data_IF_753717858135
#
_entry.id   IF_753717858135
#
_cell.length_a   1.000
_cell.length_b   1.000
_cell.length_c   1.000
_cell.angle_alpha   90.00
_cell.angle_beta   90.00
_cell.angle_gamma   90.00
#
_symmetry.space_group_name_H-M   'P 1'
#
loop_
_entity.id
_entity.type
_entity.pdbx_description
1 polymer ?
#
# COMPACT_ATOMS: atom_id res chain seq x y z
N UNK A 1 33.37 -7.60 7.32
CA UNK A 1 33.81 -6.14 6.98
C UNK A 1 32.42 -5.40 6.26
N UNK A 2 32.21 -4.32 6.87
CA UNK A 2 30.91 -3.53 6.60
C UNK A 2 30.82 -3.18 4.99
N UNK A 3 29.64 -2.84 4.46
CA UNK A 3 29.63 -3.00 3.29
C UNK A 3 28.52 -1.84 2.91
N UNK A 4 28.18 -0.99 2.22
CA UNK A 4 27.18 0.17 1.64
C UNK A 4 26.69 -0.40 0.41
N UNK A 5 25.83 -0.26 0.61
CA UNK A 5 24.95 -0.80 -0.54
C UNK A 5 24.06 0.62 -1.05
N UNK A 6 23.80 0.98 -2.18
CA UNK A 6 22.97 2.38 -2.73
C UNK A 6 21.92 1.67 -3.65
N UNK A 7 20.89 2.75 -3.53
CA UNK A 7 19.49 2.30 -4.37
C UNK A 7 19.18 1.28 -4.18
N UNK A 8 18.84 0.56 -3.20
CA UNK A 8 18.05 -0.83 -2.89
C UNK A 8 16.84 -0.55 -2.88
N UNK A 9 15.50 -1.54 -3.37
CA UNK A 9 14.64 -1.27 -3.34
C UNK A 9 13.68 -1.96 -2.39
N UNK A 10 12.58 -1.53 -1.48
CA UNK A 10 12.12 -1.62 -0.73
C UNK A 10 11.10 -2.53 -1.58
N UNK A 11 10.72 -3.88 -0.88
CA UNK A 11 9.77 -5.02 -1.06
C UNK A 11 8.62 -4.70 -0.20
N UNK A 12 8.62 -4.18 0.68
CA UNK A 12 7.48 -4.33 1.59
C UNK A 12 6.20 -3.93 1.36
N UNK A 13 5.92 -2.55 0.77
CA UNK A 13 4.78 -1.99 0.09
C UNK A 13 4.85 -1.28 -1.04
N UNK A 14 3.50 -0.99 -1.44
CA UNK A 14 3.46 -0.33 -2.99
C UNK A 14 4.37 0.57 -3.62
N UNK A 15 4.84 1.50 -2.50
CA UNK A 15 5.82 2.61 -2.83
C UNK A 15 6.99 2.24 -3.72
N UNK A 16 7.59 0.91 -3.21
CA UNK A 16 8.64 0.42 -3.96
C UNK A 16 9.91 1.29 -3.90
N UNK A 17 9.69 1.81 -2.44
CA UNK A 17 11.01 2.89 -2.67
C UNK A 17 12.47 2.25 -3.05
N UNK A 18 12.84 3.16 -3.79
CA UNK A 18 14.24 2.60 -4.88
C UNK A 18 15.15 3.35 -4.00
N UNK A 19 15.51 4.48 -3.37
CA UNK A 19 16.39 5.07 -2.98
C UNK A 19 16.80 4.97 -1.39
N UNK A 20 17.21 3.67 -0.97
CA UNK A 20 17.22 3.05 -0.30
C UNK A 20 19.34 2.98 0.28
N UNK A 21 19.78 3.28 1.00
CA UNK A 21 20.86 3.13 1.79
C UNK A 21 21.51 2.06 2.58
N UNK A 22 21.87 1.01 2.47
CA UNK A 22 21.66 0.07 2.93
C UNK A 22 23.33 -0.63 3.63
N UNK A 23 23.20 -0.58 5.32
CA UNK A 23 24.97 -0.89 5.93
C UNK A 23 24.69 -2.74 6.17
N UNK A 24 25.64 -3.42 5.24
CA UNK A 24 25.56 -5.21 5.71
C UNK A 24 26.50 -4.93 6.70
N UNK A 25 26.63 -6.07 7.26
CA UNK A 25 27.53 -6.66 8.68
C UNK A 25 27.73 -8.30 9.03
N UNK A 26 28.38 -8.72 8.20
CA UNK A 26 28.68 -10.43 8.19
C UNK A 26 26.84 -10.82 7.57
N UNK A 27 26.81 -10.10 6.38
CA UNK A 27 25.95 -10.68 5.99
C UNK A 27 24.32 -10.44 6.76
N UNK A 28 24.00 -9.40 7.26
CA UNK A 28 23.02 -9.18 8.02
C UNK A 28 22.61 -7.50 8.02
N UNK A 29 21.56 -7.08 7.42
CA UNK A 29 21.54 -5.70 7.81
C UNK A 29 21.53 -5.06 9.43
N UNK A 30 22.25 -3.95 8.90
CA UNK A 30 22.83 -3.36 10.27
C UNK A 30 22.17 -1.93 10.70
N UNK A 31 22.25 -1.29 9.40
CA UNK A 31 21.42 0.24 9.24
C UNK A 31 20.87 0.05 7.78
N UNK A 32 20.18 1.17 8.42
CA UNK A 32 18.90 1.77 6.31
C UNK A 32 18.93 2.99 6.49
N UNK A 33 19.37 3.99 5.45
CA UNK A 33 18.56 5.16 5.08
C UNK A 33 17.77 5.44 4.41
N UNK A 34 16.84 6.72 4.50
CA UNK A 34 15.68 7.07 3.59
C UNK A 34 14.53 5.92 3.95
N UNK A 35 14.68 4.55 4.88
CA UNK A 35 13.45 3.89 5.17
C UNK A 35 12.42 4.28 5.86
N UNK A 36 11.06 4.14 5.69
CA UNK A 36 10.34 4.30 6.49
C UNK A 36 10.51 3.14 7.86
N UNK A 37 9.95 3.80 8.60
CA UNK A 37 10.04 2.78 10.52
C UNK A 37 8.81 1.58 9.76
N UNK A 38 8.59 1.43 8.45
CA UNK A 38 7.61 0.08 8.55
C UNK A 38 9.12 -0.58 7.56
N UNK A 39 9.54 -0.39 7.14
CA UNK A 39 10.66 -0.66 6.42
C UNK A 39 11.77 -1.32 6.81
N UNK A 40 12.24 -0.37 7.96
CA UNK A 40 13.19 -0.70 9.14
C UNK A 40 12.70 -2.06 10.14
N UNK A 41 11.67 -1.81 10.51
CA UNK A 41 11.25 -2.78 11.28
C UNK A 41 11.21 -4.30 10.54
N UNK A 42 10.82 -4.47 9.53
CA UNK A 42 10.90 -5.49 8.58
C UNK A 42 12.39 -5.96 8.37
N UNK A 43 13.21 -5.02 7.37
CA UNK A 43 14.34 -5.59 6.66
C UNK A 43 15.37 -5.30 7.51
N UNK A 44 15.49 -4.62 8.82
CA UNK A 44 16.59 -4.81 9.98
C UNK A 44 16.12 -5.06 11.28
N UNK A 45 14.55 -5.63 11.37
CA UNK A 45 14.66 -6.31 12.89
C UNK A 45 13.52 -7.67 12.06
N UNK A 46 13.10 -7.82 11.64
CA UNK A 46 11.64 -8.90 11.22
C UNK A 46 11.89 -10.20 10.93
N UNK A 47 13.59 -10.38 10.62
CA UNK A 47 14.08 -11.24 10.04
C UNK A 47 14.71 -12.18 10.88
N UNK A 48 15.26 -11.25 12.21
CA UNK A 48 16.01 -11.92 13.48
C UNK A 48 14.80 -11.54 14.57
N UNK A 49 13.54 -12.05 14.35
CA UNK A 49 12.15 -11.77 15.12
C UNK A 49 12.71 -13.54 16.10
N UNK A 50 12.89 -13.56 17.38
CA UNK A 50 12.42 -14.72 17.89
C UNK A 50 10.80 -15.36 17.58
N UNK A 51 9.73 -14.84 17.14
CA UNK A 51 8.70 -15.18 16.66
C UNK A 51 8.71 -15.48 15.60
N UNK A 52 9.53 -15.26 14.86
CA UNK A 52 9.87 -15.97 13.57
C UNK A 52 9.82 -17.56 13.42
N UNK A 53 8.38 -17.90 12.65
CA UNK A 53 7.91 -19.27 12.44
C UNK A 53 9.65 -19.87 11.68
N UNK A 54 10.32 -20.60 11.72
CA UNK A 54 11.50 -21.33 10.63
C UNK A 54 11.17 -22.43 10.55
N UNK A 55 10.07 -23.67 10.89
CA UNK A 55 9.61 -24.85 10.74
C UNK A 55 8.50 -24.73 10.67
N UNK A 56 7.54 -26.10 10.18
CA UNK A 56 6.19 -26.29 9.97
C UNK A 56 6.01 -26.62 11.24
N UNK A 57 4.78 -26.44 12.07
CA UNK A 57 3.72 -26.63 13.39
C UNK A 57 2.81 -27.30 13.31
N UNK A 58 2.52 -28.25 13.95
CA UNK A 58 1.24 -28.91 14.21
C UNK A 58 0.56 -28.68 15.74
N UNK A 59 -0.27 -28.69 15.36
CA UNK A 59 -1.00 -28.68 17.27
C UNK A 59 -1.03 -30.02 17.96
N UNK A 60 -0.25 -29.94 18.69
CA UNK A 60 -0.62 -31.42 19.89
C UNK A 60 -1.07 -31.00 21.16
N UNK A 61 -1.92 -31.51 21.81
CA UNK A 61 -2.71 -31.15 22.82
C UNK A 61 -2.45 -29.69 23.51
N UNK A 62 -2.81 -28.99 22.14
CA UNK A 62 -3.16 -27.79 22.62
C UNK A 62 -1.68 -26.79 22.29
N UNK A 63 -0.84 -27.12 22.56
CA UNK A 63 -0.01 -26.68 22.04
C UNK A 63 0.96 -26.37 20.47
N UNK A 64 1.18 -25.44 19.77
CA UNK A 64 2.14 -25.90 18.31
C UNK A 64 3.63 -26.19 18.81
N UNK A 65 3.83 -27.28 18.18
CA UNK A 65 4.94 -28.28 18.42
C UNK A 65 5.76 -28.23 16.63
N UNK A 66 7.62 -27.85 16.41
CA UNK A 66 7.84 -27.93 15.05
C UNK A 66 7.80 -29.33 15.11
N UNK A 67 7.44 -29.63 13.43
CA UNK A 67 7.48 -30.95 12.59
C UNK A 67 7.93 -30.67 11.78
N UNK A 68 8.67 -32.05 11.07
CA UNK A 68 9.21 -31.96 9.10
C UNK A 68 8.53 -31.32 8.66
N UNK A 69 8.55 -30.70 7.41
CA UNK A 69 7.84 -30.51 6.59
C UNK A 69 6.62 -31.74 5.76
N UNK A 70 7.16 -32.80 5.90
CA UNK A 70 6.38 -34.13 5.40
C UNK A 70 5.20 -34.21 6.16
N UNK A 71 5.41 -34.38 7.65
CA UNK A 71 4.51 -34.35 8.66
C UNK A 71 3.30 -33.50 8.41
N UNK A 72 4.15 -32.13 8.63
CA UNK A 72 2.46 -31.00 8.48
C UNK A 72 2.37 -30.91 7.03
N UNK A 73 2.82 -31.58 6.07
CA UNK A 73 1.77 -31.85 4.63
C UNK A 73 0.65 -32.99 4.60
N UNK A 74 1.53 -33.86 5.09
CA UNK A 74 0.15 -35.12 5.73
C UNK A 74 -1.04 -34.90 6.90
N UNK A 75 -0.35 -33.90 7.48
CA UNK A 75 -1.52 -33.54 8.99
C UNK A 75 -2.50 -32.63 7.70
N UNK A 76 -2.08 -32.05 7.05
CA UNK A 76 -2.99 -30.67 6.45
C UNK A 76 -3.66 -31.72 5.31
N UNK A 77 -3.08 -32.60 4.67
CA UNK A 77 -4.15 -32.78 3.59
C UNK A 77 -5.15 -33.98 4.35
N UNK A 78 -4.97 -34.66 5.73
CA UNK A 78 -5.76 -35.22 5.88
C UNK A 78 -6.97 -34.62 6.54
N UNK A 79 -6.32 -33.29 7.31
CA UNK A 79 -7.66 -32.45 7.42
C UNK A 79 -8.55 -31.63 6.50
N UNK A 80 -7.93 -31.74 5.20
CA UNK A 80 -8.30 -31.55 4.18
C UNK A 80 -9.59 -32.50 3.54
N UNK A 81 -9.02 -33.52 3.57
CA UNK A 81 -9.82 -34.71 3.25
C UNK A 81 -10.77 -35.24 4.12
N UNK A 82 -10.67 -34.71 5.41
CA UNK A 82 -11.85 -35.54 6.79
C UNK A 82 -13.00 -34.67 6.75
N UNK A 83 -12.60 -33.23 5.77
CA UNK A 83 -13.57 -32.46 6.30
C UNK A 83 -14.46 -32.25 5.16
N UNK A 84 -15.88 -31.98 5.65
CA UNK A 84 -17.29 -31.98 4.69
C UNK A 84 -17.21 -31.25 3.85
N UNK A 85 -16.68 -29.82 3.98
CA UNK A 85 -16.52 -28.68 3.27
C UNK A 85 -15.86 -27.69 3.09
N UNK A 86 -14.63 -28.15 2.54
CA UNK A 86 -13.46 -27.02 2.97
C UNK A 86 -13.77 -25.58 2.17
N UNK A 87 -13.35 -24.76 2.57
CA UNK A 87 -12.69 -23.52 1.59
C UNK A 87 -11.45 -23.47 1.89
N UNK A 88 -11.12 -23.09 0.38
CA UNK A 88 -9.68 -22.68 0.42
C UNK A 88 -9.81 -21.01 -0.08
N UNK A 89 -9.57 -20.61 0.81
CA UNK A 89 -9.35 -18.71 1.12
C UNK A 89 -7.95 -17.91 0.54
N UNK A 90 -8.04 -17.05 0.52
CA UNK A 90 -6.76 -16.27 -0.03
C UNK A 90 -6.62 -16.24 -1.46
N UNK A 91 -5.79 -16.58 -1.99
CA UNK A 91 -5.09 -16.34 -3.34
C UNK A 91 -4.58 -15.75 -3.89
N UNK A 92 -5.11 -14.30 -3.69
CA UNK A 92 -4.56 -12.65 -4.18
C UNK A 92 -3.18 -12.54 -3.49
N UNK A 93 -2.35 -11.74 -4.67
CA UNK A 93 -1.09 -12.13 -4.30
C UNK A 93 0.32 -12.54 -4.28
N UNK A 94 -0.65 -13.96 -4.73
CA UNK A 94 0.34 -15.32 -5.23
C UNK A 94 0.33 -15.32 -6.78
N UNK A 95 1.41 -16.33 -6.72
CA UNK A 95 1.67 -16.50 -8.31
C UNK A 95 0.71 -16.81 -8.99
N UNK A 96 0.78 -17.06 -10.03
CA UNK A 96 -0.14 -17.78 -11.00
C UNK A 96 -0.41 -19.70 -11.10
N UNK A 97 0.75 -19.96 -10.82
CA UNK A 97 1.02 -21.28 -10.79
C UNK A 97 0.45 -22.40 -9.54
N UNK A 98 0.41 -21.19 -8.40
CA UNK A 98 0.01 -21.67 -7.02
C UNK A 98 -1.25 -21.56 -7.19
N UNK A 99 -1.94 -20.42 -7.67
CA UNK A 99 -3.42 -20.37 -7.93
C UNK A 99 -3.98 -21.49 -8.60
N UNK A 100 -3.37 -21.84 -10.05
CA UNK A 100 -3.81 -23.05 -10.77
C UNK A 100 -3.42 -24.49 -9.43
N UNK A 101 -2.93 -24.80 -9.37
CA UNK A 101 -2.86 -25.98 -7.99
C UNK A 101 -3.80 -25.68 -7.06
N UNK A 102 -4.28 -24.72 -6.80
CA UNK A 102 -5.25 -24.52 -5.73
C UNK A 102 -6.41 -24.53 -6.39
N UNK A 103 -6.72 -24.18 -7.57
CA UNK A 103 -7.82 -24.50 -8.53
C UNK A 103 -8.13 -26.41 -8.42
N UNK A 104 -7.20 -26.91 -8.84
CA UNK A 104 -7.06 -28.49 -8.89
C UNK A 104 -7.27 -28.64 -7.70
N UNK A 105 -6.70 -28.23 -6.84
CA UNK A 105 -6.83 -28.79 -5.45
C UNK A 105 -8.36 -28.62 -5.11
N UNK A 106 -9.10 -27.17 -5.08
CA UNK A 106 -10.31 -27.41 -4.88
C UNK A 106 -11.49 -28.27 -5.66
N UNK A 107 -11.30 -28.35 -7.23
CA UNK A 107 -12.09 -29.63 -7.93
C UNK A 107 -11.78 -31.06 -7.35
N UNK A 108 -10.72 -31.38 -7.13
CA UNK A 108 -10.29 -32.72 -6.46
C UNK A 108 -10.90 -33.06 -5.02
N UNK A 109 -11.06 -31.95 -4.50
CA UNK A 109 -11.85 -31.81 -2.91
C UNK A 109 -12.93 -32.05 -2.83
N UNK A 110 -13.61 -31.33 -4.06
CA UNK A 110 -15.17 -30.67 -3.95
C UNK A 110 -15.45 -29.23 -3.16
N UNK A 111 -14.16 -28.78 -2.78
CA UNK A 111 -14.58 -27.86 -1.64
C UNK A 111 -14.91 -26.18 -2.95
N UNK A 112 -15.00 -25.44 -2.07
CA UNK A 112 -15.82 -23.87 -1.95
C UNK A 112 -14.14 -23.27 -2.16
N UNK A 113 -14.23 -22.58 -3.41
CA UNK A 113 -12.71 -21.66 -3.57
C UNK A 113 -12.98 -20.52 -3.63
N UNK A 114 -12.40 -19.36 -3.18
CA UNK A 114 -12.70 -17.68 -3.27
C UNK A 114 -11.12 -16.97 -2.12
N UNK A 115 -11.37 -15.81 -2.98
CA UNK A 115 -10.21 -15.14 -2.80
C UNK A 115 -11.20 -13.60 -2.58
N UNK A 116 -9.97 -12.61 -1.41
CA UNK A 116 -10.47 -11.43 -1.24
C UNK A 116 -10.29 -10.82 -1.80
N UNK A 117 -10.72 -10.76 -3.20
CA UNK A 117 -11.28 -9.81 -4.56
C UNK A 117 -13.24 -9.96 -4.44
N UNK A 118 -13.61 -10.88 -3.95
CA UNK A 118 -15.32 -10.94 -3.68
C UNK A 118 -15.71 -10.00 -2.99
N UNK A 119 -15.05 -9.82 -2.01
CA UNK A 119 -15.38 -8.50 -0.90
C UNK A 119 -14.05 -6.67 -1.21
N UNK A 120 -13.51 -7.56 -1.69
CA UNK A 120 -12.31 -6.09 -2.29
C UNK A 120 -12.53 -5.32 -3.46
N UNK A 121 -12.26 -6.51 -4.43
CA UNK A 121 -12.03 -5.87 -5.89
C UNK A 121 -14.03 -6.03 -6.61
N UNK A 122 -14.50 -7.38 -6.04
CA UNK A 122 -15.87 -7.35 -6.56
C UNK A 122 -17.05 -6.15 -7.09
N UNK A 123 -16.79 -5.57 -6.11
CA UNK A 123 -17.51 -4.44 -6.50
C UNK A 123 -16.96 -3.15 -7.52
N UNK A 124 -16.06 -3.02 -7.45
CA UNK A 124 -14.72 -2.48 -8.50
C UNK A 124 -14.75 -2.84 -9.68
N UNK A 125 -14.72 -4.03 -9.80
CA UNK A 125 -14.91 -5.08 -11.19
C UNK A 125 -16.27 -4.20 -11.63
N UNK A 126 -17.38 -4.89 -11.20
CA UNK A 126 -19.04 -4.35 -11.08
C UNK A 126 -19.27 -2.87 -11.84
N UNK A 127 -18.35 -1.85 -10.91
CA UNK A 127 -18.19 -1.13 -11.58
C UNK A 127 -17.43 -0.24 -12.91
N UNK A 128 -16.59 -1.16 -12.89
CA UNK A 128 -15.62 -0.99 -14.12
C UNK A 128 -15.96 -1.65 -15.54
N UNK A 129 -16.80 -2.60 -15.16
CA UNK A 129 -17.72 -3.11 -16.35
C UNK A 129 -18.68 -2.19 -17.05
N UNK A 130 -19.64 -0.99 -16.10
CA UNK A 130 -20.03 -0.36 -16.52
C UNK A 130 -19.45 0.83 -16.95
N UNK A 131 -18.85 1.23 -16.64
CA UNK A 131 -18.41 2.84 -16.75
C UNK A 131 -16.92 2.84 -17.22
N UNK A 132 -15.91 1.82 -17.22
CA UNK A 132 -14.29 1.93 -17.15
C UNK A 132 -13.99 2.38 -15.83
N UNK A 133 -12.70 2.05 -15.84
CA UNK A 133 -11.63 2.61 -14.94
C UNK A 133 -10.34 3.64 -15.72
N UNK A 134 -9.99 5.33 -15.17
CA UNK A 134 -9.29 5.38 -15.69
C UNK A 134 -8.00 4.93 -14.52
N UNK A 135 -7.31 4.41 -15.20
CA UNK A 135 -5.79 4.16 -14.23
C UNK A 135 -4.60 5.03 -14.71
N UNK A 136 -3.35 5.11 -13.54
CA UNK A 136 -2.81 6.04 -14.03
C UNK A 136 -1.46 5.09 -12.85
N UNK A 137 -0.11 4.90 -13.23
CA UNK A 137 0.69 4.97 -12.31
C UNK A 137 1.05 5.78 -11.76
N UNK A 138 2.27 5.32 -10.50
CA UNK A 138 2.53 6.42 -9.76
C UNK A 138 3.69 6.78 -10.27
N UNK A 139 4.51 6.73 -11.37
CA UNK A 139 5.15 8.28 -11.88
C UNK A 139 4.62 9.00 -12.40
N UNK A 140 3.29 8.48 -13.16
CA UNK A 140 2.01 9.70 -13.73
C UNK A 140 1.46 10.43 -13.15
N UNK A 141 1.36 10.30 -11.92
CA UNK A 141 0.81 11.11 -10.46
C UNK A 141 1.51 11.72 -10.19
N UNK A 142 3.10 11.08 -9.85
CA UNK A 142 4.04 11.98 -9.52
C UNK A 142 4.76 13.19 -10.77
N UNK A 143 4.30 12.98 -11.79
CA UNK A 143 4.77 13.92 -12.55
C UNK A 143 3.97 14.81 -13.54
N UNK A 144 2.39 14.44 -13.46
CA UNK A 144 1.72 15.29 -14.31
C UNK A 144 0.29 15.70 -13.28
N UNK A 145 -0.19 15.20 -12.14
CA UNK A 145 -1.05 15.19 -10.84
C UNK A 145 -0.92 16.50 -10.58
N UNK A 146 -1.75 17.93 -10.51
CA UNK A 146 -2.08 19.28 -9.93
C UNK A 146 -3.34 19.02 -8.60
N UNK A 147 -4.01 17.91 -8.86
CA UNK A 147 -5.20 17.66 -7.57
C UNK A 147 -5.16 16.36 -7.51
N UNK A 148 -4.85 16.10 -6.03
CA UNK A 148 -4.71 14.76 -5.34
C UNK A 148 -5.96 14.52 -4.37
N UNK A 149 -6.96 13.26 -4.74
CA UNK A 149 -8.30 12.99 -3.72
C UNK A 149 -7.84 11.47 -3.13
N UNK A 150 -7.60 11.92 -1.96
CA UNK A 150 -7.67 10.45 -1.18
C UNK A 150 -8.82 10.02 -0.40
N UNK A 151 -10.06 9.51 -1.08
CA UNK A 151 -11.09 8.87 -0.72
C UNK A 151 -11.05 7.38 0.29
N UNK A 152 -11.16 7.47 1.36
CA UNK A 152 -11.70 6.49 2.40
C UNK A 152 -10.09 5.76 2.54
N UNK A 153 -9.02 6.45 2.50
CA UNK A 153 -7.73 5.94 2.08
C UNK A 153 -6.64 6.73 2.94
N UNK A 154 -5.97 6.55 3.93
CA UNK A 154 -4.53 7.07 4.54
C UNK A 154 -3.71 6.32 4.00
N UNK A 155 -2.86 6.67 3.32
CA UNK A 155 -1.50 6.38 2.46
C UNK A 155 -0.57 6.59 3.72
N UNK A 156 -0.55 8.01 4.34
CA UNK A 156 0.50 8.03 5.26
C UNK A 156 0.86 6.94 6.22
N UNK A 157 -0.13 6.31 6.73
CA UNK A 157 -0.28 5.51 7.18
C UNK A 157 0.15 3.47 7.01
N UNK A 158 -0.66 3.36 5.65
CA UNK A 158 -0.11 2.24 4.91
C UNK A 158 0.41 2.40 4.23
N UNK A 159 1.30 3.61 3.01
CA UNK A 159 2.55 4.02 2.26
C UNK A 159 2.78 4.94 2.61
N UNK A 160 3.84 4.44 3.64
CA UNK A 160 4.20 6.40 4.30
C UNK A 160 5.17 7.08 4.12
N UNK A 161 5.72 6.46 2.61
CA UNK A 161 6.48 7.66 1.96
C UNK A 161 5.44 7.91 0.34
N UNK A 162 4.70 7.47 0.31
CA UNK A 162 3.60 7.80 -0.57
C UNK A 162 3.32 9.04 -0.90
N UNK A 163 3.07 10.08 0.29
CA UNK A 163 2.85 10.95 -0.27
C UNK A 163 3.85 12.41 -0.60
N UNK A 164 4.76 12.20 0.22
CA UNK A 164 5.93 12.48 -0.07
C UNK A 164 6.78 11.88 -1.73
N UNK A 165 6.73 10.98 -2.11
CA UNK A 165 7.44 10.37 -3.38
C UNK A 165 6.72 10.64 -4.29
N UNK A 166 5.24 10.39 -4.37
CA UNK A 166 4.47 10.19 -5.57
C UNK A 166 3.36 11.29 -6.10
N UNK A 167 3.27 11.92 -4.87
CA UNK A 167 1.38 12.29 -4.66
C UNK A 167 1.81 13.82 -4.45
N UNK A 168 1.06 14.39 -3.22
CA UNK A 168 1.09 15.65 -2.47
C UNK A 168 2.53 16.67 -2.84
N UNK A 169 3.38 16.25 -1.71
CA UNK A 169 4.97 16.72 -1.18
C UNK A 169 5.77 16.43 -2.88
N UNK A 170 5.48 15.61 -3.89
CA UNK A 170 6.68 15.69 -4.57
C UNK A 170 6.86 16.75 -5.65
N UNK A 171 7.65 17.25 -6.46
CA UNK A 171 7.94 18.05 -7.43
C UNK A 171 7.93 17.09 -8.52
N UNK A 172 6.57 17.85 -9.41
CA UNK A 172 6.79 16.57 -10.77
C UNK A 172 7.56 17.49 -12.09
N UNK A 173 7.78 16.45 -13.07
CA UNK A 173 8.18 16.86 -14.49
C UNK A 173 7.89 17.93 -15.13
N UNK A 174 6.36 17.61 -15.21
CA UNK A 174 5.49 19.00 -16.06
C UNK A 174 4.92 20.11 -15.29
N UNK A 175 5.86 20.54 -13.72
CA UNK A 175 4.49 21.56 -13.48
C UNK A 175 5.68 22.86 -14.16
N UNK A 176 6.16 22.82 -15.10
CA UNK A 176 6.63 23.97 -15.76
C UNK A 176 5.52 24.86 -16.63
N UNK A 177 5.92 25.99 -16.67
CA UNK A 177 4.82 26.83 -17.86
C UNK A 177 4.12 26.36 -18.65
N UNK A 178 4.77 25.37 -19.44
CA UNK A 178 3.84 25.02 -20.75
C UNK A 178 2.71 23.98 -20.41
N UNK A 179 3.19 23.13 -19.12
CA UNK A 179 1.82 22.50 -18.76
C UNK A 179 1.10 23.09 -17.92
N UNK A 180 1.36 24.08 -17.63
CA UNK A 180 0.10 25.16 -17.08
C UNK A 180 -0.29 25.78 -18.08
N UNK A 181 0.09 26.22 -18.99
CA UNK A 181 -0.41 26.52 -20.08
C UNK A 181 -1.36 25.54 -21.08
N UNK A 182 -0.72 24.03 -20.89
CA UNK A 182 -1.81 23.20 -21.63
C UNK A 182 -2.96 22.92 -20.77
N UNK A 183 -2.83 22.72 -19.41
CA UNK A 183 -3.59 22.72 -18.07
C UNK A 183 -4.90 23.72 -18.28
N UNK A 184 -4.31 24.83 -18.61
CA UNK A 184 -5.37 26.04 -18.91
C UNK A 184 -6.31 25.81 -20.03
N UNK A 185 -5.69 25.11 -21.29
CA UNK A 185 -6.02 25.55 -22.21
C UNK A 185 -7.11 23.87 -22.15
N UNK A 186 -6.99 22.83 -21.58
CA UNK A 186 -8.14 21.70 -21.10
C UNK A 186 -9.30 22.16 -20.28
N UNK A 187 -8.67 23.07 -19.11
CA UNK A 187 -9.64 23.66 -18.50
C UNK A 187 -11.08 24.69 -19.11
N UNK A 188 -10.38 25.43 -19.98
CA UNK A 188 -11.11 26.26 -20.65
C UNK A 188 -11.90 25.62 -22.00
N UNK A 189 -11.56 23.77 -22.25
CA UNK A 189 -12.47 23.46 -23.63
C UNK A 189 -13.67 22.62 -22.86
N UNK A 190 -13.34 22.06 -21.10
CA UNK A 190 -14.71 21.25 -20.47
C UNK A 190 -15.69 22.41 -19.77
N UNK A 191 -16.33 22.25 -20.58
CA UNK A 191 -18.07 22.21 -19.48
C UNK A 191 -17.86 21.90 -18.42
N UNK A 192 -17.76 23.25 -17.45
CA UNK A 192 -17.34 22.39 -15.34
C UNK A 192 -19.14 22.68 -15.17
N UNK A 193 -19.78 21.03 -15.15
CA UNK A 193 -20.95 21.60 -14.03
C UNK A 193 -20.27 22.09 -12.89
N UNK A 194 -20.50 23.82 -12.67
CA UNK A 194 -20.38 23.79 -11.08
C UNK A 194 -20.77 22.83 -9.78
N UNK A 195 -19.94 21.92 -9.38
CA UNK A 195 -20.17 21.06 -8.56
C UNK A 195 -20.63 22.02 -7.68
N UNK A 196 -21.82 22.34 -6.81
CA UNK A 196 -21.87 23.16 -5.24
C UNK A 196 -22.00 22.46 -4.19
N UNK A 197 -20.45 22.80 -3.72
CA UNK A 197 -19.33 22.50 -2.27
C UNK A 197 -20.31 23.10 -1.19
N UNK A 198 -21.60 24.11 -1.71
CA UNK A 198 -22.00 24.38 -0.23
C UNK A 198 -22.46 23.42 1.05
N UNK A 199 -22.10 22.42 0.76
CA UNK A 199 -21.89 21.46 2.30
C UNK A 199 -21.25 21.91 3.57
N UNK A 200 -21.84 22.63 4.43
CA UNK A 200 -21.35 22.62 5.91
C UNK A 200 -20.76 21.63 6.11
N UNK A 201 -19.53 20.83 5.76
CA UNK A 201 -18.69 20.05 6.08
C UNK A 201 -17.58 19.99 5.60
N UNK A 202 -17.02 21.19 4.92
CA UNK A 202 -15.38 21.08 4.35
C UNK A 202 -14.61 22.06 5.66
N UNK A 203 -13.93 21.43 5.88
CA UNK A 203 -13.01 21.99 6.84
C UNK A 203 -11.76 21.98 6.43
N UNK A 204 -11.57 23.62 6.00
CA UNK A 204 -9.97 23.89 5.78
C UNK A 204 -9.03 23.63 6.78
N UNK A 205 -8.42 22.49 6.36
CA UNK A 205 -7.23 22.16 7.14
C UNK A 205 -5.95 23.04 7.21
N UNK A 206 -5.47 23.45 8.19
CA UNK A 206 -4.05 24.60 7.87
C UNK A 206 -3.34 23.46 7.91
N UNK A 207 -2.27 23.40 7.30
CA UNK A 207 -0.90 21.90 7.18
C UNK A 207 0.02 21.92 8.02
N UNK A 208 -0.51 21.45 9.40
CA UNK A 208 0.48 21.35 10.42
C UNK A 208 0.93 20.08 10.12
N UNK A 209 2.20 20.17 9.57
CA UNK A 209 3.16 19.34 9.01
C UNK A 209 3.67 18.73 10.59
N UNK A 210 3.51 17.82 11.06
CA UNK A 210 3.71 17.40 12.62
C UNK A 210 4.75 15.89 11.75
N UNK A 211 5.92 15.99 12.02
CA UNK A 211 7.03 14.85 11.83
C UNK A 211 6.13 13.40 12.22
N UNK A 212 5.45 12.76 10.96
CA UNK A 212 5.22 11.45 10.80
C UNK A 212 6.26 10.60 11.64
N UNK A 213 6.23 9.77 12.68
CA UNK A 213 6.92 8.73 12.93
C UNK A 213 7.39 7.98 12.22
N UNK A 214 7.21 8.11 10.51
CA UNK A 214 7.57 7.06 9.63
C UNK A 214 8.60 7.62 8.74
N UNK A 215 9.36 8.64 9.68
CA UNK A 215 10.39 9.04 9.36
C UNK A 215 12.13 9.08 9.86
N UNK A 216 12.63 7.90 9.12
CA UNK A 216 14.18 7.85 9.86
C UNK A 216 15.14 8.98 9.68
N UNK A 217 14.82 10.13 9.97
CA UNK A 217 15.30 11.48 10.20
C UNK A 217 14.42 12.68 10.24
N UNK A 218 15.19 13.85 10.72
CA UNK A 218 13.91 14.79 10.97
C UNK A 218 13.39 15.09 9.47
N UNK A 219 12.37 15.56 9.66
CA UNK A 219 11.65 15.58 8.35
C UNK A 219 12.36 16.83 7.60
N UNK A 220 12.29 16.66 6.42
CA UNK A 220 13.18 18.02 6.11
C UNK A 220 12.05 19.17 6.14
N UNK A 221 12.64 20.38 6.59
CA UNK A 221 12.19 21.37 6.96
C UNK A 221 11.97 22.57 5.97
N UNK A 222 11.52 21.50 4.84
CA UNK A 222 10.48 22.63 4.08
C UNK A 222 10.26 21.20 2.79
N UNK A 223 9.20 20.93 3.44
CA UNK A 223 8.16 20.20 2.74
C UNK A 223 7.08 21.12 2.06
N UNK A 224 7.54 22.04 1.32
CA UNK A 224 6.89 22.82 0.62
C UNK A 224 5.85 22.07 -0.36
N UNK A 225 4.12 22.10 -0.67
CA UNK A 225 3.61 21.51 -1.61
C UNK A 225 4.01 22.22 -2.85
N UNK A 226 4.30 21.74 -3.72
CA UNK A 226 5.04 22.63 -4.97
C UNK A 226 3.18 23.12 -6.05
N UNK A 227 2.41 23.20 -5.75
CA UNK A 227 1.61 24.23 -5.95
C UNK A 227 0.34 22.94 -6.28
N UNK A 228 0.65 21.64 -5.78
CA UNK A 228 -0.10 20.70 -5.90
C UNK A 228 -1.45 20.72 -4.77
N UNK A 229 -2.76 20.30 -5.39
CA UNK A 229 -4.32 19.98 -4.14
C UNK A 229 -4.51 18.86 -3.89
N UNK A 230 -4.29 18.91 -2.22
CA UNK A 230 -4.83 17.67 -1.67
C UNK A 230 -6.23 18.00 -1.01
N UNK A 231 -6.95 16.84 -1.11
CA UNK A 231 -8.07 16.76 -1.17
C UNK A 231 -8.35 15.28 -0.13
N UNK A 232 -9.20 15.26 1.32
CA UNK A 232 -8.91 13.92 1.77
C UNK A 232 -10.48 13.96 2.15
N UNK A 233 -11.33 12.80 1.76
CA UNK A 233 -12.44 12.39 1.86
C UNK A 233 -12.54 11.06 2.72
N UNK A 234 -12.75 10.97 4.16
CA UNK A 234 -12.90 9.94 4.73
C UNK A 234 -13.76 9.59 6.17
N UNK A 235 -14.54 9.18 6.73
CA UNK A 235 -15.47 8.67 8.22
C UNK A 235 -14.83 9.73 9.37
N UNK A 236 -13.12 9.57 9.31
CA UNK A 236 -12.42 9.89 10.59
C UNK A 236 -10.87 10.79 10.00
N UNK A 237 -10.96 11.81 10.79
CA UNK A 237 -9.56 12.37 10.57
C UNK A 237 -8.15 11.95 10.91
N UNK A 238 -7.82 11.53 9.42
CA UNK A 238 -6.81 10.27 9.57
C UNK A 238 -5.45 11.73 9.44
N UNK A 239 -4.23 10.69 9.51
CA UNK A 239 -2.84 11.52 9.67
C UNK A 239 -2.86 12.01 7.71
N UNK A 240 -2.97 11.69 7.04
CA UNK A 240 -3.30 11.92 5.84
C UNK A 240 -4.09 13.12 5.54
N UNK A 241 -5.26 13.12 6.32
CA UNK A 241 -6.04 14.25 6.22
C UNK A 241 -5.93 15.37 7.05
N UNK A 242 -5.04 15.52 7.76
CA UNK A 242 -4.15 16.41 8.71
C UNK A 242 -3.42 17.35 7.91
N UNK A 243 -2.46 16.25 6.88
CA UNK A 243 -1.78 16.84 5.54
C UNK A 243 -2.60 17.47 4.24
N UNK A 244 -3.93 17.50 4.55
CA UNK A 244 -4.60 17.67 3.62
C UNK A 244 -4.96 19.44 2.90
N UNK A 245 -5.39 20.09 2.07
CA UNK A 245 -5.58 21.53 1.92
C UNK A 245 -6.66 21.27 2.47
N UNK A 246 -7.86 20.05 1.74
CA UNK A 246 -9.31 20.12 2.21
C UNK A 246 -9.79 18.66 2.78
N UNK A 247 -10.27 18.90 3.78
CA UNK A 247 -10.86 17.35 4.08
C UNK A 247 -12.41 17.36 4.15
N UNK A 248 -12.84 16.49 3.75
CA UNK A 248 -14.32 16.25 4.09
C UNK A 248 -14.73 14.89 4.66
N UNK A 249 -15.23 15.19 5.65
CA UNK A 249 -15.93 14.27 6.33
C UNK A 249 -17.33 13.96 5.66
N UNK A 250 -17.15 12.43 5.62
CA UNK A 250 -18.68 12.01 5.34
C UNK A 250 -18.99 11.20 6.61
N UNK A 251 -20.36 10.25 6.62
CA UNK A 251 -21.01 9.89 7.59
C UNK A 251 -20.51 7.79 7.37
#
# INVERSE_FOLDING_TARGET
>A
MSKVINNVVCPICGCLCDDLEVTVENNEIVKMKNGCSMCEAKMVHGYKSEERILKPMIRKDGVLVPVPMDEAIKKAAQILTDAKYPLLFGWSSTVGEAQRIGVELAEELGSALDNCCSVCHGPSVMATQEIGIPAATLGQIRHRADLIVYWAANPWTSHPRHVERYTAFTEGRFEGSEWKGYLQKMKAGASRKKIDVASKRITRVEPSIRPSVCFAGPPPQTMQKPGRKMIVVDVRKTMTAEAADYFLQIE
#
